data_IF_766222289108
#
_entry.id   IF_766222289108
#
_cell.length_a   1.000
_cell.length_b   1.000
_cell.length_c   1.000
_cell.angle_alpha   90.00
_cell.angle_beta   90.00
_cell.angle_gamma   90.00
#
_symmetry.space_group_name_H-M   'P 1'
#
loop_
_entity.id
_entity.type
_entity.pdbx_description
1 polymer ?
#
# COMPACT_ATOMS: atom_id res chain seq x y z
N UNK A 1 -18.92 -20.31 -16.04
CA UNK A 1 -19.36 -20.37 -14.43
C UNK A 1 -20.45 -19.79 -14.15
N UNK A 2 -21.64 -20.24 -13.48
CA UNK A 2 -23.15 -19.31 -13.57
C UNK A 2 -22.80 -17.91 -12.00
N UNK A 3 -22.28 -17.16 -12.36
CA UNK A 3 -22.13 -16.08 -10.79
C UNK A 3 -23.27 -16.49 -9.69
N UNK A 4 -22.59 -16.60 -9.06
CA UNK A 4 -23.27 -16.84 -7.42
C UNK A 4 -24.53 -16.09 -6.97
N UNK A 5 -25.58 -16.52 -6.94
CA UNK A 5 -27.10 -15.96 -6.75
C UNK A 5 -27.02 -14.68 -5.79
N UNK A 6 -26.23 -14.41 -5.60
CA UNK A 6 -25.22 -12.97 -4.42
C UNK A 6 -24.55 -12.25 -4.69
N UNK A 7 -24.38 -12.39 -6.61
CA UNK A 7 -23.75 -11.24 -7.12
C UNK A 7 -25.24 -10.43 -7.89
N UNK A 8 -26.13 -10.88 -7.59
CA UNK A 8 -27.62 -10.16 -8.36
C UNK A 8 -27.45 -9.21 -7.70
N UNK A 9 -27.86 -7.83 -8.67
CA UNK A 9 -27.45 -6.47 -8.14
C UNK A 9 -28.03 -6.12 -6.97
N UNK A 10 -29.18 -6.75 -6.14
CA UNK A 10 -29.66 -6.35 -4.87
C UNK A 10 -28.55 -7.28 -3.56
N UNK A 11 -28.42 -8.29 -3.85
CA UNK A 11 -27.62 -9.20 -3.60
C UNK A 11 -26.14 -8.50 -2.48
N UNK A 12 -25.69 -7.66 -3.68
CA UNK A 12 -24.26 -6.92 -2.71
C UNK A 12 -24.77 -6.12 -1.51
N UNK A 13 -25.14 -5.27 -2.37
CA UNK A 13 -25.82 -3.94 -1.46
C UNK A 13 -26.01 -4.69 0.58
N UNK A 14 -26.54 -5.88 0.46
CA UNK A 14 -26.70 -6.26 1.96
C UNK A 14 -25.49 -7.48 2.63
N UNK A 15 -24.67 -7.77 2.09
CA UNK A 15 -23.86 -8.89 2.38
C UNK A 15 -23.23 -8.52 3.76
N UNK A 16 -23.22 -9.16 4.43
CA UNK A 16 -22.20 -8.76 5.50
C UNK A 16 -21.05 -9.90 6.01
N UNK A 17 -20.00 -9.49 6.81
CA UNK A 17 -18.46 -9.77 6.93
C UNK A 17 -18.47 -11.74 7.21
N UNK A 18 -19.61 -11.87 7.89
CA UNK A 18 -19.96 -13.40 7.46
C UNK A 18 -20.20 -13.74 6.42
N UNK A 19 -21.20 -13.61 5.41
CA UNK A 19 -21.38 -13.86 4.18
C UNK A 19 -20.01 -14.10 3.18
N UNK A 20 -19.05 -12.68 3.05
CA UNK A 20 -18.22 -12.88 2.86
C UNK A 20 -17.12 -14.07 3.17
N UNK A 21 -17.14 -14.46 4.37
CA UNK A 21 -16.42 -15.24 4.92
C UNK A 21 -16.84 -16.80 4.43
N UNK A 22 -17.94 -17.08 4.28
CA UNK A 22 -18.48 -18.13 3.84
C UNK A 22 -18.24 -18.71 2.43
N UNK A 23 -17.98 -17.59 1.49
CA UNK A 23 -17.84 -18.08 0.31
C UNK A 23 -16.31 -18.69 -0.02
N UNK A 24 -16.68 -19.14 -1.49
CA UNK A 24 -15.36 -19.56 -1.64
C UNK A 24 -14.59 -18.48 -2.79
N UNK A 25 -13.34 -18.44 -2.47
CA UNK A 25 -12.39 -17.50 -3.31
C UNK A 25 -12.53 -17.55 -4.52
N UNK A 26 -13.10 -18.67 -5.69
CA UNK A 26 -13.45 -18.85 -7.02
C UNK A 26 -14.98 -17.65 -7.29
N UNK A 27 -15.30 -17.64 -6.07
CA UNK A 27 -16.68 -16.18 -6.25
C UNK A 27 -16.12 -15.33 -6.82
N UNK A 28 -15.34 -14.99 -6.23
CA UNK A 28 -14.40 -13.54 -6.56
C UNK A 28 -13.67 -13.62 -8.05
N UNK A 29 -13.25 -14.59 -8.88
CA UNK A 29 -12.90 -14.71 -9.51
C UNK A 29 -13.00 -13.61 -11.19
N UNK A 30 -14.70 -13.34 -11.30
CA UNK A 30 -15.03 -13.10 -12.05
C UNK A 30 -15.24 -11.17 -11.79
N UNK A 31 -15.76 -10.93 -10.48
CA UNK A 31 -15.72 -9.92 -9.76
C UNK A 31 -15.41 -8.50 -11.25
N UNK A 32 -16.02 -7.23 -11.00
CA UNK A 32 -16.02 -6.29 -11.43
C UNK A 32 -15.78 -5.36 -10.88
N UNK A 33 -15.25 -3.92 -11.18
CA UNK A 33 -14.94 -3.07 -10.28
C UNK A 33 -16.39 -2.28 -9.84
N UNK A 34 -17.53 -2.44 -10.60
CA UNK A 34 -18.64 -1.89 -10.17
C UNK A 34 -18.80 -2.69 -9.36
N UNK A 35 -19.26 -4.23 -9.08
CA UNK A 35 -19.55 -4.85 -8.47
C UNK A 35 -19.78 -4.74 -7.11
N UNK A 36 -17.49 -5.01 -7.14
CA UNK A 36 -16.81 -4.82 -6.08
C UNK A 36 -16.92 -3.34 -4.82
N UNK A 37 -17.39 -2.51 -6.12
CA UNK A 37 -17.86 -0.76 -5.58
C UNK A 37 -19.52 -1.17 -4.57
N UNK A 38 -20.10 -2.32 -5.11
CA UNK A 38 -21.31 -1.90 -4.07
C UNK A 38 -21.13 -2.95 -3.71
N UNK A 39 -20.48 -3.34 -2.77
CA UNK A 39 -19.89 -4.27 -1.46
C UNK A 39 -19.94 -3.65 -0.46
N UNK A 40 -20.60 -3.33 0.87
CA UNK A 40 -20.58 -2.43 1.66
C UNK A 40 -19.63 -2.54 2.52
N UNK A 41 -18.89 -1.85 2.78
CA UNK A 41 -17.32 -1.79 3.94
C UNK A 41 -17.17 -2.88 4.67
N UNK A 42 -18.93 -2.27 5.26
CA UNK A 42 -18.88 -3.29 6.77
C UNK A 42 -18.93 -5.08 6.49
N UNK A 43 -18.36 -5.35 5.25
CA UNK A 43 -18.48 -6.78 4.63
C UNK A 43 -17.17 -7.27 4.27
N UNK A 44 -16.55 -5.96 4.26
CA UNK A 44 -14.77 -6.41 3.46
C UNK A 44 -14.30 -6.93 5.02
N UNK A 45 -14.87 -6.97 6.42
CA UNK A 45 -14.23 -7.35 7.32
C UNK A 45 -14.35 -9.07 7.19
N UNK A 46 -14.56 -9.71 6.08
CA UNK A 46 -14.98 -11.06 6.38
C UNK A 46 -13.92 -11.28 5.30
N UNK A 47 -12.92 -10.66 4.11
CA UNK A 47 -12.60 -11.10 3.28
C UNK A 47 -10.76 -11.77 3.44
N UNK A 48 -9.94 -12.50 3.21
CA UNK A 48 -8.73 -13.08 3.27
C UNK A 48 -7.84 -13.22 2.41
N UNK A 49 -6.88 -13.45 2.56
CA UNK A 49 -5.47 -13.48 1.53
C UNK A 49 -6.03 -14.15 -0.16
N UNK A 50 -6.83 -15.37 0.18
CA UNK A 50 -7.51 -16.52 -0.52
C UNK A 50 -8.30 -15.56 -1.45
N UNK A 51 -9.06 -14.96 -0.94
CA UNK A 51 -10.45 -14.12 -1.78
C UNK A 51 -9.62 -13.16 -2.33
N UNK A 52 -8.43 -12.40 -1.99
CA UNK A 52 -7.64 -11.14 -2.32
C UNK A 52 -7.27 -11.61 -3.82
N UNK A 53 -6.35 -13.00 -3.62
CA UNK A 53 -5.63 -13.26 -4.64
C UNK A 53 -6.10 -14.29 -5.63
N UNK A 54 -7.82 -14.33 -5.71
CA UNK A 54 -8.39 -14.97 -6.21
C UNK A 54 -9.50 -13.63 -7.56
N UNK A 55 -9.25 -12.40 -6.66
CA UNK A 55 -9.59 -11.19 -7.70
C UNK A 55 -9.01 -10.93 -9.21
N UNK A 56 -9.39 -10.35 -10.23
CA UNK A 56 -9.43 -9.75 -11.36
C UNK A 56 -8.87 -8.98 -10.99
N UNK A 57 -7.11 -7.76 -11.00
CA UNK A 57 -6.87 -6.83 -10.92
C UNK A 57 -7.63 -5.49 -10.86
N UNK A 58 -8.59 -5.84 -12.06
CA UNK A 58 -9.44 -4.78 -12.32
C UNK A 58 -10.76 -4.53 -11.60
N UNK A 59 -10.88 -5.20 -10.42
CA UNK A 59 -11.79 -5.05 -9.41
C UNK A 59 -11.49 -4.17 -8.15
N UNK A 60 -10.41 -4.33 -8.21
CA UNK A 60 -9.38 -2.75 -7.43
C UNK A 60 -9.60 -1.76 -7.59
N UNK A 61 -10.10 -1.25 -9.04
CA UNK A 61 -10.59 -0.13 -9.40
C UNK A 61 -12.07 0.32 -8.92
N UNK A 62 -12.38 -0.41 -7.84
CA UNK A 62 -14.03 -0.03 -7.47
C UNK A 62 -13.39 0.01 -6.09
N UNK A 63 -12.28 0.41 -5.46
CA UNK A 63 -11.77 0.01 -3.72
C UNK A 63 -12.07 1.76 -3.57
N UNK A 64 -12.61 2.03 -2.57
CA UNK A 64 -12.25 3.21 -1.38
C UNK A 64 -11.76 3.12 -0.13
N UNK A 65 -11.30 4.32 0.65
CA UNK A 65 -10.93 4.13 1.78
C UNK A 65 -11.63 3.68 2.62
N UNK A 66 -13.01 3.37 2.65
CA UNK A 66 -13.63 2.92 4.06
C UNK A 66 -13.93 1.39 3.93
N UNK A 67 -13.58 0.44 2.35
CA UNK A 67 -13.53 -0.46 2.19
C UNK A 67 -12.44 -1.03 2.53
N UNK A 68 -10.75 0.15 2.32
CA UNK A 68 -9.69 -0.42 2.65
C UNK A 68 -9.70 -0.65 4.41
N UNK A 69 -10.39 0.61 4.87
CA UNK A 69 -9.93 0.69 6.40
C UNK A 69 -10.92 -0.65 7.36
N UNK A 70 -12.22 -1.27 6.94
CA UNK A 70 -12.68 -2.22 6.78
C UNK A 70 -12.36 -3.42 6.68
N UNK A 71 -10.92 -3.95 5.80
CA UNK A 71 -10.30 -4.98 5.52
C UNK A 71 -9.47 -5.30 6.68
N UNK A 72 -9.48 -6.95 6.74
CA UNK A 72 -8.44 -7.12 8.17
C UNK A 72 -7.14 -7.28 7.45
N UNK A 73 -6.10 -6.67 8.18
CA UNK A 73 -4.85 -6.83 7.50
C UNK A 73 -4.49 -8.24 6.83
N UNK A 74 -4.88 -9.64 7.12
CA UNK A 74 -4.40 -10.90 6.89
C UNK A 74 -4.97 -10.84 5.21
N UNK A 75 -5.89 -10.15 4.72
CA UNK A 75 -6.42 -9.92 3.36
C UNK A 75 -5.15 -9.60 2.48
N UNK A 76 -4.27 -8.38 3.06
CA UNK A 76 -3.36 -7.80 2.46
C UNK A 76 -2.36 -8.52 1.57
N UNK A 77 -2.42 -10.34 2.20
CA UNK A 77 -1.35 -11.21 2.56
C UNK A 77 -1.59 -11.73 0.28
N UNK A 78 -2.61 -11.27 0.11
CA UNK A 78 -3.33 -11.86 -1.35
C UNK A 78 -2.97 -10.66 -2.44
N UNK A 79 -2.60 -9.84 -2.20
CA UNK A 79 -2.22 -8.64 -3.07
C UNK A 79 -0.74 -8.88 -3.88
N UNK A 80 -0.79 -8.19 -5.12
CA UNK A 80 0.21 -8.51 -5.89
C UNK A 80 0.34 -7.17 -6.82
N UNK A 81 1.80 -6.81 -7.78
CA UNK A 81 1.40 -5.32 -8.36
C UNK A 81 0.43 -4.94 -9.20
N UNK A 82 -0.32 -5.96 -9.88
CA UNK A 82 -1.09 -5.68 -11.15
C UNK A 82 -2.57 -5.33 -9.80
N UNK A 83 -2.70 -5.87 -9.06
CA UNK A 83 -3.58 -5.92 -7.97
C UNK A 83 -3.36 -4.03 -7.50
N UNK A 84 -2.12 -3.75 -7.07
CA UNK A 84 -1.74 -2.34 -6.43
C UNK A 84 -1.89 -1.21 -7.66
N UNK A 85 -1.51 -1.80 -8.68
CA UNK A 85 -1.56 -0.93 -9.75
C UNK A 85 -3.02 -0.90 -9.94
N UNK A 86 -4.06 -1.14 -10.26
CA UNK A 86 -5.24 -0.88 -10.59
C UNK A 86 -6.15 -0.86 -9.33
N UNK A 87 -5.35 0.05 -8.20
CA UNK A 87 -6.26 0.24 -6.74
C UNK A 87 -6.11 2.30 -7.12
N UNK A 88 -7.27 2.56 -6.69
CA UNK A 88 -7.52 4.20 -7.04
C UNK A 88 -6.36 4.73 -5.90
N UNK A 89 -5.88 5.60 -6.02
CA UNK A 89 -5.23 6.31 -5.25
C UNK A 89 -5.63 6.56 -3.89
N UNK A 90 -7.32 7.05 -3.62
CA UNK A 90 -8.29 7.39 -2.91
C UNK A 90 -7.98 6.18 -2.11
N UNK A 91 -8.31 5.12 -2.14
CA UNK A 91 -8.41 3.55 -1.49
C UNK A 91 -7.40 3.48 -0.22
N UNK A 92 -5.51 3.96 -0.51
CA UNK A 92 -4.45 4.22 0.04
C UNK A 92 -4.76 4.96 1.42
N UNK A 93 -5.93 5.86 1.57
CA UNK A 93 -6.12 6.84 2.42
C UNK A 93 -6.80 5.56 3.84
N UNK A 94 -7.10 4.58 3.44
CA UNK A 94 -7.69 3.59 4.59
C UNK A 94 -6.51 2.46 4.69
N UNK A 95 -5.64 2.42 4.72
CA UNK A 95 -4.05 1.69 4.92
C UNK A 95 -3.88 2.16 6.30
N UNK A 96 -3.12 1.25 7.03
CA UNK A 96 -2.70 0.95 8.76
C UNK A 96 -0.94 0.54 8.40
N UNK A 97 -0.38 0.71 9.46
CA UNK A 97 0.72 -0.07 9.67
C UNK A 97 0.27 -1.72 9.76
N UNK A 98 -0.56 -2.21 10.08
CA UNK A 98 -0.65 -3.79 10.10
C UNK A 98 -0.48 -4.51 9.24
N UNK A 99 -1.93 -3.40 7.94
CA UNK A 99 -2.08 -3.71 6.71
C UNK A 99 -0.64 -3.67 5.87
N UNK A 100 -0.08 -2.59 5.69
CA UNK A 100 1.36 -2.35 5.19
C UNK A 100 2.13 -3.75 5.48
N UNK A 101 2.13 -4.22 6.91
CA UNK A 101 3.19 -5.02 7.13
C UNK A 101 2.82 -7.00 6.65
N UNK A 102 1.15 -6.54 6.78
CA UNK A 102 1.15 -7.88 5.62
C UNK A 102 0.64 -7.85 4.51
N UNK A 103 1.16 -7.11 3.84
CA UNK A 103 1.33 -6.79 2.56
C UNK A 103 2.30 -7.35 2.05
N UNK A 104 2.47 -8.29 0.84
CA UNK A 104 3.85 -8.69 -0.03
C UNK A 104 4.54 -8.05 -0.56
N UNK A 105 5.80 -7.76 -0.43
CA UNK A 105 6.72 -6.77 -0.78
C UNK A 105 6.52 -7.20 -2.35
N UNK A 106 6.40 -8.04 -3.11
CA UNK A 106 5.80 -7.97 -4.44
C UNK A 106 5.02 -7.33 -4.87
N UNK A 107 3.87 -6.94 -4.07
CA UNK A 107 3.09 -5.63 -4.29
C UNK A 107 3.24 -4.10 -4.65
N UNK A 108 4.45 -4.16 -3.45
CA UNK A 108 5.07 -2.39 -3.74
C UNK A 108 5.64 -2.25 -5.12
N UNK A 109 5.68 -3.16 -6.20
CA UNK A 109 5.93 -2.85 -7.56
C UNK A 109 5.13 -2.20 -8.46
N UNK A 110 3.46 -2.06 -7.65
CA UNK A 110 2.75 -1.46 -8.11
C UNK A 110 2.23 0.26 -8.08
N UNK A 111 3.32 0.20 -7.03
CA UNK A 111 2.82 1.75 -6.02
C UNK A 111 3.04 2.99 -7.14
N UNK A 112 2.80 3.74 -7.33
CA UNK A 112 2.68 5.36 -7.91
C UNK A 112 2.88 6.72 -7.02
N UNK A 113 3.46 7.44 -7.40
CA UNK A 113 3.46 8.98 -6.72
C UNK A 113 1.89 9.14 -6.01
N UNK A 114 1.12 8.99 -6.41
CA UNK A 114 -0.18 9.14 -6.04
C UNK A 114 -0.58 8.61 -5.12
N UNK A 115 -0.44 7.31 -5.08
CA UNK A 115 -0.79 6.14 -4.14
C UNK A 115 0.09 6.55 -2.82
N UNK A 116 1.39 7.18 -3.48
CA UNK A 116 2.33 7.46 -2.01
C UNK A 116 1.80 8.80 -1.31
N UNK A 117 1.12 9.68 -1.87
CA UNK A 117 0.16 10.91 -1.53
C UNK A 117 -0.27 10.43 -0.94
N UNK A 118 -1.47 9.71 -1.30
CA UNK A 118 -2.48 9.17 -0.56
C UNK A 118 -2.55 8.41 0.86
N UNK A 119 -1.42 8.11 1.10
CA UNK A 119 -1.28 6.99 2.06
C UNK A 119 -0.74 7.78 3.29
N UNK A 120 -2.05 7.36 4.53
CA UNK A 120 -1.41 7.76 6.27
C UNK A 120 -0.40 7.84 6.21
N UNK A 121 0.46 8.85 7.06
CA UNK A 121 1.99 8.56 7.10
C UNK A 121 2.10 7.51 8.64
N UNK A 122 1.44 7.04 9.24
CA UNK A 122 1.07 5.91 10.03
C UNK A 122 1.28 4.36 9.69
N UNK A 123 0.75 4.44 8.44
CA UNK A 123 1.04 3.03 7.37
C UNK A 123 2.47 3.12 7.37
N UNK A 124 3.66 3.89 7.15
CA UNK A 124 4.59 3.67 6.82
C UNK A 124 5.43 2.87 8.11
N UNK A 125 4.61 2.96 9.19
CA UNK A 125 5.53 1.89 10.59
C UNK A 125 4.87 0.91 9.99
N UNK A 126 4.62 0.14 9.25
CA UNK A 126 4.56 -1.53 8.87
C UNK A 126 5.44 -2.00 7.50
N UNK A 127 6.58 -0.58 7.08
CA UNK A 127 7.52 -0.92 5.94
C UNK A 127 8.64 -1.51 6.51
N UNK A 128 9.28 -2.76 5.55
CA UNK A 128 10.59 -3.40 5.60
C UNK A 128 11.00 -2.61 4.60
N UNK A 129 12.95 -3.10 4.51
CA UNK A 129 13.68 -3.21 3.49
C UNK A 129 13.25 -3.62 2.33
N UNK A 130 12.55 -4.91 2.40
CA UNK A 130 12.51 -5.92 1.06
C UNK A 130 11.10 -4.78 0.26
N UNK A 131 9.97 -4.56 1.45
CA UNK A 131 9.04 -3.85 0.33
C UNK A 131 9.78 -2.16 -0.10
N UNK A 132 10.40 -1.47 0.22
CA UNK A 132 11.42 -1.08 0.14
C UNK A 132 12.33 -0.93 -1.34
N UNK A 133 12.84 -2.12 -1.26
CA UNK A 133 13.52 -2.47 -2.60
C UNK A 133 12.75 -3.03 -3.33
N UNK A 134 11.23 -3.39 -3.63
CA UNK A 134 10.33 -4.12 -4.49
C UNK A 134 9.51 -2.53 -4.72
N UNK A 135 9.47 -1.33 -3.91
CA UNK A 135 9.25 -0.39 -4.63
C UNK A 135 9.90 0.85 -5.50
N UNK A 136 8.85 0.42 -6.70
CA UNK A 136 9.34 1.78 -7.72
C UNK A 136 10.42 2.92 -7.11
N UNK A 137 11.09 3.82 -7.80
CA UNK A 137 11.79 4.91 -7.87
C UNK A 137 10.87 5.89 -7.73
N UNK A 138 10.02 5.76 -9.16
CA UNK A 138 8.80 6.95 -8.70
C UNK A 138 7.59 7.36 -7.80
N UNK A 139 7.35 6.12 -6.83
CA UNK A 139 6.61 6.42 -6.34
C UNK A 139 7.30 7.67 -4.98
N UNK A 140 8.81 7.55 -4.67
CA UNK A 140 9.25 8.42 -3.56
C UNK A 140 8.97 9.84 -4.01
N UNK A 141 8.51 9.94 -5.29
CA UNK A 141 7.84 11.31 -5.38
C UNK A 141 6.67 12.00 -4.86
N UNK A 142 5.84 10.97 -4.56
CA UNK A 142 4.97 11.30 -3.47
C UNK A 142 5.00 11.03 -1.97
N UNK A 143 5.92 11.16 -1.18
CA UNK A 143 6.55 11.39 -0.11
C UNK A 143 6.95 12.38 0.49
N UNK A 144 6.29 12.66 2.60
CA UNK A 144 7.09 13.65 2.62
C UNK A 144 7.28 13.36 4.18
N UNK A 145 8.07 14.59 4.60
CA UNK A 145 8.95 14.62 6.24
C UNK A 145 8.42 13.83 7.19
N UNK A 146 7.12 13.50 7.22
CA UNK A 146 5.83 13.10 8.11
C UNK A 146 5.69 11.78 7.56
N UNK A 147 5.87 10.99 6.56
CA UNK A 147 5.96 9.61 6.17
C UNK A 147 7.25 9.22 6.68
N UNK A 148 8.50 9.87 5.91
CA UNK A 148 9.58 9.41 6.48
C UNK A 148 9.66 9.35 7.98
N UNK A 149 9.75 9.81 9.04
CA UNK A 149 9.30 10.00 10.37
C UNK A 149 9.09 8.77 10.83
N UNK A 150 7.50 7.98 10.08
CA UNK A 150 7.10 7.51 10.59
C UNK A 150 7.51 5.79 9.96
N UNK A 151 8.19 6.00 9.46
CA UNK A 151 9.17 4.93 8.77
C UNK A 151 10.23 4.24 9.72
N UNK A 152 9.75 3.20 9.86
CA UNK A 152 11.24 2.29 10.53
C UNK A 152 12.29 2.83 10.25
N UNK A 153 13.67 2.62 11.05
CA UNK A 153 15.06 2.75 10.52
C UNK A 153 15.46 1.67 9.78
N UNK A 154 14.97 0.43 9.45
CA UNK A 154 15.52 -0.73 9.07
C UNK A 154 15.10 -0.65 7.42
N UNK A 155 13.98 0.08 7.00
CA UNK A 155 13.28 0.04 5.76
C UNK A 155 14.31 0.66 4.77
N UNK A 156 15.30 1.57 5.63
CA UNK A 156 16.31 2.22 4.68
C UNK A 156 17.20 1.59 3.66
N UNK A 157 17.30 0.38 4.72
CA UNK A 157 18.36 -0.65 4.33
C UNK A 157 17.98 -1.13 3.08
N UNK A 158 16.56 -1.12 2.09
CA UNK A 158 15.96 -1.36 0.54
C UNK A 158 16.36 -0.46 -0.10
N UNK A 159 16.47 1.14 0.42
CA UNK A 159 16.95 2.11 -1.03
C UNK A 159 18.05 2.33 -1.35
N UNK A 160 17.65 2.58 -2.82
CA UNK A 160 18.77 3.07 -3.70
C UNK A 160 19.40 4.36 -4.35
N UNK A 161 20.06 4.73 -5.31
CA UNK A 161 20.52 5.93 -5.41
C UNK A 161 19.26 6.60 -6.15
N UNK A 162 18.51 5.74 -6.84
CA UNK A 162 17.45 6.19 -7.99
C UNK A 162 16.31 7.02 -7.02
N UNK A 163 16.24 5.65 -6.03
CA UNK A 163 14.64 6.06 -4.75
C UNK A 163 15.50 7.53 -3.98
N UNK A 164 16.68 7.84 -3.76
CA UNK A 164 17.22 9.08 -3.01
C UNK A 164 17.01 9.78 -4.26
N UNK A 165 17.59 10.11 -5.14
CA UNK A 165 17.16 10.79 -6.60
C UNK A 165 15.83 11.72 -6.61
N UNK A 166 14.43 10.50 -6.94
CA UNK A 166 13.42 10.75 -6.24
C UNK A 166 12.39 11.08 -5.72
N UNK A 167 13.13 11.57 -4.25
CA UNK A 167 12.76 11.59 -3.00
C UNK A 167 12.72 12.97 -3.21
N UNK A 168 11.10 14.05 -2.89
CA UNK A 168 11.58 15.37 -2.43
C UNK A 168 12.42 15.74 -1.62
N UNK A 169 13.33 16.62 -1.39
CA UNK A 169 14.24 17.25 -0.49
C UNK A 169 13.46 17.45 0.70
N UNK A 170 12.62 17.66 1.06
CA UNK A 170 11.43 18.21 2.39
C UNK A 170 11.40 16.69 3.00
N UNK A 171 11.80 15.70 2.29
CA UNK A 171 12.11 14.37 3.16
C UNK A 171 12.98 14.45 3.85
N UNK A 172 13.97 14.72 3.84
CA UNK A 172 14.93 14.68 4.50
C UNK A 172 14.79 15.52 5.81
N UNK A 173 14.28 16.41 5.72
CA UNK A 173 13.50 17.02 7.56
C UNK A 173 13.01 15.67 8.22
N UNK A 174 12.67 14.59 8.06
CA UNK A 174 12.35 13.17 8.29
C UNK A 174 13.47 12.76 8.81
N UNK A 175 14.57 12.51 8.52
CA UNK A 175 15.41 11.59 8.53
C UNK A 175 16.16 11.75 10.27
N UNK A 176 16.29 10.47 10.87
CA UNK A 176 17.16 10.65 12.21
C UNK A 176 18.58 9.69 11.56
N UNK A 177 19.37 9.52 13.33
CA UNK A 177 20.46 9.14 13.01
C UNK A 177 20.82 7.70 12.66
N UNK A 178 19.51 7.02 13.25
CA UNK A 178 19.00 5.59 12.72
C UNK A 178 18.79 5.63 11.55
N UNK A 179 18.17 6.14 11.34
CA UNK A 179 18.34 5.86 9.48
C UNK A 179 19.31 6.22 8.43
N UNK A 180 19.90 6.58 8.90
CA UNK A 180 21.50 7.42 8.21
C UNK A 180 22.45 6.11 8.43
N UNK A 181 21.98 5.40 9.61
CA UNK A 181 23.08 4.57 9.84
C UNK A 181 22.32 2.79 9.12
N UNK A 182 21.38 2.80 8.31
CA UNK A 182 20.91 1.94 8.19
C UNK A 182 20.81 2.11 6.29
N UNK A 183 21.55 3.27 6.11
CA UNK A 183 20.98 3.79 4.58
C UNK A 183 22.35 2.85 3.85
N UNK A 184 21.66 2.35 2.67
CA UNK A 184 23.06 1.64 2.18
C UNK A 184 23.97 2.53 1.25
N UNK A 185 24.98 2.65 0.83
CA UNK A 185 26.40 3.19 0.75
C UNK A 185 26.08 4.03 -0.93
N UNK A 186 25.19 3.32 -1.69
CA UNK A 186 24.75 3.21 -2.77
C UNK A 186 24.04 4.71 -3.02
N UNK A 187 23.19 5.33 -1.66
CA UNK A 187 22.50 6.27 -1.08
C UNK A 187 23.67 7.52 -1.72
N UNK A 188 24.59 7.95 -0.85
CA UNK A 188 25.63 8.92 -0.96
C UNK A 188 25.35 9.42 -1.92
N UNK A 189 25.65 8.61 -3.43
CA UNK A 189 25.22 9.65 -4.88
C UNK A 189 23.89 10.14 -5.21
N UNK A 190 22.98 9.63 -4.62
CA UNK A 190 21.83 10.99 -4.69
C UNK A 190 21.92 11.89 -3.69
N UNK A 191 22.65 12.04 -3.08
CA UNK A 191 22.81 13.64 -2.25
C UNK A 191 22.73 15.03 -3.30
N UNK A 192 21.79 15.67 -2.94
CA UNK A 192 21.94 16.67 -3.63
C UNK A 192 22.44 18.11 -2.73
N UNK A 193 22.58 19.47 -2.90
CA UNK A 193 22.87 20.42 -2.26
C UNK A 193 21.20 21.14 -1.41
N UNK A 194 20.43 20.72 -2.00
CA UNK A 194 19.15 20.96 -1.58
C UNK A 194 18.49 19.70 -0.32
N UNK A 195 18.79 18.53 -0.66
CA UNK A 195 18.53 17.59 0.12
C UNK A 195 19.11 17.82 1.56
N UNK A 196 20.89 18.32 1.64
CA UNK A 196 21.64 18.80 2.34
C UNK A 196 20.93 19.91 3.65
N UNK A 197 20.64 21.16 2.57
CA UNK A 197 19.95 21.68 3.06
C UNK A 197 18.45 21.77 4.25
N UNK A 198 17.80 20.50 4.20
CA UNK A 198 16.91 19.87 4.76
C UNK A 198 17.45 18.80 5.61
N UNK A 199 19.07 18.40 5.82
CA UNK A 199 18.90 17.52 6.70
C UNK A 199 18.93 18.05 8.31
N UNK A 200 18.18 17.08 8.73
CA UNK A 200 18.87 18.04 10.79
C UNK A 200 20.24 17.72 10.97
N UNK A 201 20.40 18.86 12.09
CA UNK A 201 21.58 18.66 12.67
C UNK A 201 22.57 17.17 13.11
N UNK A 202 21.63 16.39 13.90
CA UNK A 202 21.90 15.41 14.15
C UNK A 202 22.44 14.22 13.49
N UNK A 203 22.12 14.62 11.90
CA UNK A 203 22.13 13.28 10.88
C UNK A 203 23.70 14.06 10.14
N UNK A 204 24.07 15.21 10.45
CA UNK A 204 25.06 15.72 9.65
C UNK A 204 26.38 15.07 10.62
#
# INVERSE_FOLDING_TARGET
MAVPAEFAPNGLENLTAADIESMPPEAFSNITAEEFSSIPADAMGGMDAGMVGFMPPAAMGGMDADMMTAMPPAAMGGMDADMMTAMPPAAMGGMDADMMTACPPAAMGGMDADMMTAMPPAAMGGMDADMMTAMPPAAMGGMDASMMTAMPPAAMGGMDASMMTAMPPECMGGFDSAMMGFMPPECMGGFDSAMMGFMPPECM
#
